data_IF_721152938111
#
_entry.id   IF_721152938111
#
_cell.length_a   1.000
_cell.length_b   1.000
_cell.length_c   1.000
_cell.angle_alpha   90.00
_cell.angle_beta   90.00
_cell.angle_gamma   90.00
#
_symmetry.space_group_name_H-M   'P 1'
#
loop_
_entity.id
_entity.type
_entity.pdbx_description
1 polymer ?
#
# COMPACT_ATOMS: atom_id res chain seq x y z
N UNK A 1 18.07 10.40 21.03
CA UNK A 1 18.29 10.14 19.54
C UNK A 1 16.17 10.29 19.62
N UNK A 2 16.49 11.37 18.37
CA UNK A 2 14.78 11.72 18.19
C UNK A 2 14.89 10.97 16.59
N UNK A 3 14.17 9.74 17.17
CA UNK A 3 13.62 8.63 15.89
C UNK A 3 13.02 10.19 14.77
N UNK A 4 13.78 9.79 13.41
CA UNK A 4 12.89 10.85 12.28
C UNK A 4 11.79 10.04 11.62
N UNK A 5 10.84 10.84 11.42
CA UNK A 5 9.64 10.28 11.06
C UNK A 5 9.90 8.86 10.13
N UNK A 6 9.35 7.65 10.44
CA UNK A 6 9.80 6.71 9.63
C UNK A 6 8.47 5.96 9.02
N UNK A 7 8.16 6.16 8.24
CA UNK A 7 6.92 5.99 7.31
C UNK A 7 7.31 4.77 6.34
N UNK A 8 6.68 3.13 6.00
CA UNK A 8 7.13 2.52 5.53
C UNK A 8 5.75 2.06 4.93
N UNK A 9 5.80 1.78 3.48
CA UNK A 9 4.93 1.24 3.07
C UNK A 9 4.85 0.14 2.12
N UNK A 10 3.65 -1.28 1.99
CA UNK A 10 3.80 -2.24 1.31
C UNK A 10 3.04 -2.19 -0.18
N UNK A 11 3.15 -2.64 -0.85
CA UNK A 11 2.63 -2.63 -2.00
C UNK A 11 2.74 -4.25 -2.48
N UNK A 12 1.94 -4.26 -4.10
CA UNK A 12 1.78 -5.20 -4.58
C UNK A 12 0.36 -5.39 -4.89
N UNK A 13 0.05 -6.58 -6.02
CA UNK A 13 -1.18 -7.03 -6.18
C UNK A 13 -1.93 -7.47 -5.27
N UNK A 14 -2.79 -8.19 -5.74
CA UNK A 14 -4.09 -8.69 -5.02
C UNK A 14 -2.97 -10.53 -4.40
N UNK A 15 -3.03 -10.99 -2.96
CA UNK A 15 -2.47 -11.79 -3.11
C UNK A 15 -0.98 -12.08 -2.48
N UNK A 16 -0.17 -11.06 -2.72
CA UNK A 16 1.13 -11.02 -2.44
C UNK A 16 2.03 -11.09 -1.00
N UNK A 17 0.41 -10.79 -0.04
CA UNK A 17 1.17 -11.32 1.63
C UNK A 17 1.33 -10.32 2.20
N UNK A 18 1.01 -8.89 1.72
CA UNK A 18 1.35 -7.60 2.71
C UNK A 18 1.17 -7.69 3.81
N UNK A 19 -0.33 -7.95 4.15
CA UNK A 19 -0.59 -7.82 5.61
C UNK A 19 0.04 -8.84 6.07
N UNK A 20 0.76 -9.87 5.91
CA UNK A 20 1.46 -11.21 6.71
C UNK A 20 2.45 -10.21 7.04
N UNK A 21 3.52 -9.98 5.67
CA UNK A 21 4.74 -9.06 6.35
C UNK A 21 4.68 -7.78 7.04
N UNK A 22 3.62 -7.34 7.32
CA UNK A 22 2.99 -6.29 8.23
C UNK A 22 3.52 -6.66 9.45
N UNK A 23 2.41 -7.78 9.67
CA UNK A 23 2.43 -8.15 10.83
C UNK A 23 3.23 -8.87 11.81
N UNK A 24 4.70 -9.95 10.55
CA UNK A 24 5.55 -10.12 10.82
C UNK A 24 6.73 -8.75 11.18
N UNK A 25 6.61 -8.01 10.52
CA UNK A 25 7.64 -6.63 10.99
C UNK A 25 7.35 -5.55 12.01
N UNK A 26 5.84 -5.76 12.27
CA UNK A 26 5.13 -5.09 13.31
C UNK A 26 5.82 -5.79 14.56
N UNK A 27 5.75 -7.40 14.95
CA UNK A 27 6.14 -8.06 15.60
C UNK A 27 7.58 -7.71 16.49
N UNK A 28 7.94 -8.01 15.25
CA UNK A 28 9.63 -7.66 15.13
C UNK A 28 10.32 -6.69 16.01
N UNK A 29 9.73 -5.51 15.26
CA UNK A 29 10.05 -4.31 15.80
C UNK A 29 9.39 -3.65 17.32
N UNK A 30 8.44 -4.93 17.55
CA UNK A 30 7.72 -4.30 19.07
C UNK A 30 8.39 -5.22 20.02
N UNK A 31 9.08 -6.06 19.66
CA UNK A 31 10.18 -6.95 20.35
C UNK A 31 11.33 -6.37 20.61
N UNK A 32 11.91 -5.50 19.83
CA UNK A 32 13.18 -4.18 20.10
C UNK A 32 12.75 -3.51 21.33
N UNK A 33 11.36 -3.25 21.66
CA UNK A 33 11.10 -1.99 22.43
C UNK A 33 10.87 -1.19 21.42
N UNK A 34 10.53 -0.56 19.82
CA UNK A 34 10.06 -0.16 18.89
C UNK A 34 8.38 0.47 19.04
N UNK A 35 8.09 1.64 19.67
CA UNK A 35 7.12 1.83 19.29
C UNK A 35 6.51 2.21 18.11
N UNK A 36 5.41 0.83 17.60
CA UNK A 36 4.93 1.00 15.66
C UNK A 36 3.64 1.34 15.81
N UNK A 37 3.03 1.85 14.81
CA UNK A 37 1.55 1.34 14.57
C UNK A 37 1.62 1.14 13.10
N UNK A 38 0.15 0.21 12.79
CA UNK A 38 0.19 -0.37 11.57
C UNK A 38 -0.80 -0.22 11.12
N UNK A 39 -1.54 0.40 9.89
CA UNK A 39 -2.42 1.17 9.52
C UNK A 39 -2.87 0.62 7.97
N UNK A 40 -4.09 1.13 7.48
CA UNK A 40 -4.04 0.59 5.68
C UNK A 40 -4.95 1.56 4.80
N UNK A 41 -4.54 1.24 3.66
CA UNK A 41 -5.38 2.59 2.78
C UNK A 41 -5.85 1.76 1.93
N UNK A 42 -7.50 2.22 1.45
CA UNK A 42 -8.23 2.40 2.87
C UNK A 42 -8.82 1.91 3.83
N UNK A 43 -9.03 3.11 5.08
CA UNK A 43 -9.12 2.64 6.35
C UNK A 43 -8.94 3.17 7.62
N UNK A 44 -9.58 3.12 8.59
CA UNK A 44 -9.00 2.99 9.63
C UNK A 44 -9.36 4.32 10.68
N UNK A 45 -10.39 5.19 9.56
CA UNK A 45 -10.95 6.14 10.22
C UNK A 45 -12.29 6.15 10.14
N UNK A 46 -13.23 6.45 10.40
CA UNK A 46 -14.63 6.28 10.31
C UNK A 46 -15.06 6.20 9.00
N UNK A 47 -14.51 7.72 8.04
CA UNK A 47 -14.84 8.21 7.02
C UNK A 47 -14.25 7.16 6.01
N UNK A 48 -12.80 7.09 6.19
CA UNK A 48 -12.05 6.15 5.31
C UNK A 48 -13.01 4.68 5.28
N UNK A 49 -13.51 4.31 6.73
CA UNK A 49 -13.67 2.95 6.11
C UNK A 49 -15.24 3.12 5.51
N UNK A 50 -16.30 4.00 5.59
CA UNK A 50 -17.15 4.30 4.45
C UNK A 50 -16.92 4.36 3.02
N UNK A 51 -15.93 5.00 2.95
CA UNK A 51 -15.29 5.29 1.29
C UNK A 51 -14.57 3.71 0.65
N UNK A 52 -13.79 3.01 1.68
CA UNK A 52 -13.23 1.67 1.64
C UNK A 52 -14.60 1.19 1.13
N UNK A 53 -15.95 0.91 2.18
CA UNK A 53 -16.73 0.07 2.16
C UNK A 53 -17.62 0.20 0.51
N UNK A 54 -17.74 1.29 0.49
CA UNK A 54 -17.97 2.16 -1.00
C UNK A 54 -17.33 2.30 -1.96
N UNK A 55 -16.04 1.94 -2.34
CA UNK A 55 -15.19 1.57 -3.09
C UNK A 55 -15.02 0.09 -3.68
N UNK A 56 -15.12 -0.69 -2.24
CA UNK A 56 -15.54 -2.21 -2.38
C UNK A 56 -16.26 -3.32 -2.74
N UNK A 57 -17.11 -2.59 -2.73
CA UNK A 57 -18.71 -2.91 -2.86
C UNK A 57 -19.24 -3.35 -3.78
N UNK A 58 -19.43 -4.60 -4.58
CA UNK A 58 -19.96 -5.21 -5.72
C UNK A 58 -20.76 -4.53 -6.41
N UNK A 59 -21.89 -4.01 -5.40
CA UNK A 59 -22.97 -3.27 -5.57
C UNK A 59 -22.94 -2.02 -6.49
N UNK A 60 -21.65 -1.33 -6.71
CA UNK A 60 -21.12 -0.08 -7.04
C UNK A 60 -19.75 -0.65 -8.51
N UNK A 61 -20.67 -1.48 -9.01
CA UNK A 61 -19.38 -1.86 -10.56
C UNK A 61 -19.59 -0.66 -11.05
N UNK A 62 -19.99 -0.01 -11.61
CA UNK A 62 -20.31 1.37 -12.49
C UNK A 62 -19.68 2.44 -12.08
N UNK A 63 -19.28 2.62 -11.10
CA UNK A 63 -18.64 4.01 -10.36
C UNK A 63 -17.51 4.45 -11.26
N UNK A 64 -17.67 5.58 -11.45
CA UNK A 64 -16.62 6.64 -12.47
C UNK A 64 -15.34 6.57 -12.33
N UNK A 65 -14.42 5.85 -13.12
CA UNK A 65 -12.91 5.62 -12.93
C UNK A 65 -12.53 6.75 -12.10
N UNK A 66 -12.73 8.40 -12.33
CA UNK A 66 -12.51 9.69 -11.67
C UNK A 66 -12.89 9.72 -10.38
N UNK A 67 -14.34 9.24 -10.04
CA UNK A 67 -14.74 9.11 -8.66
C UNK A 67 -14.35 8.06 -7.93
N UNK A 68 -13.88 6.96 -8.37
CA UNK A 68 -13.27 6.03 -7.75
C UNK A 68 -11.71 6.57 -7.53
N UNK A 69 -10.80 7.36 -8.00
CA UNK A 69 -9.84 7.72 -8.00
C UNK A 69 -10.08 9.27 -6.57
N UNK A 70 -11.10 10.00 -6.44
CA UNK A 70 -11.48 10.52 -5.98
C UNK A 70 -11.68 10.43 -4.37
N UNK A 71 -12.20 9.07 -4.53
CA UNK A 71 -12.81 8.51 -3.14
C UNK A 71 -11.83 7.93 -2.19
N UNK A 72 -10.29 7.41 -3.58
CA UNK A 72 -9.03 6.49 -3.01
C UNK A 72 -8.30 7.88 -2.34
N UNK A 73 -8.28 9.20 -2.84
CA UNK A 73 -7.29 10.23 -2.60
C UNK A 73 -8.26 10.84 -0.91
N UNK A 74 -9.37 10.93 -1.32
CA UNK A 74 -10.43 11.20 -0.48
C UNK A 74 -9.81 10.80 1.51
N UNK A 75 -10.32 9.30 0.89
CA UNK A 75 -9.74 8.29 1.85
C UNK A 75 -7.84 8.36 2.60
N UNK A 76 -7.40 8.68 1.90
CA UNK A 76 -6.19 8.77 2.28
C UNK A 76 -6.19 10.14 2.66
N UNK A 77 -6.33 11.21 2.48
CA UNK A 77 -6.04 12.25 3.08
C UNK A 77 -6.68 11.72 4.77
N UNK A 78 -7.95 11.86 4.72
CA UNK A 78 -8.49 12.04 6.35
C UNK A 78 -7.33 11.05 7.13
N UNK A 79 -6.86 9.62 6.49
CA UNK A 79 -6.13 8.98 7.22
C UNK A 79 -4.94 9.42 7.39
N UNK A 80 -4.06 10.14 6.73
CA UNK A 80 -2.77 11.07 6.37
C UNK A 80 -2.71 11.50 7.90
N UNK A 81 -3.87 12.61 8.19
CA UNK A 81 -4.60 13.69 9.02
C UNK A 81 -4.45 13.17 10.21
N UNK A 82 -5.75 12.17 10.23
CA UNK A 82 -5.85 11.42 11.55
C UNK A 82 -5.01 10.57 12.24
N UNK A 83 -4.29 9.62 11.27
CA UNK A 83 -3.70 8.68 11.90
C UNK A 83 -1.98 8.54 11.75
N UNK A 84 -1.86 8.75 10.48
CA UNK A 84 -0.21 8.49 10.08
C UNK A 84 0.39 9.98 10.88
N UNK A 85 0.40 10.76 10.77
CA UNK A 85 0.89 11.64 10.75
C UNK A 85 1.22 11.95 12.19
N UNK A 86 -0.17 12.07 13.33
CA UNK A 86 0.12 11.96 14.44
C UNK A 86 0.69 10.73 14.85
N UNK A 87 1.09 9.84 14.24
CA UNK A 87 1.86 8.53 14.81
C UNK A 87 3.36 8.90 15.04
N UNK A 88 3.53 9.09 13.80
CA UNK A 88 4.72 10.13 13.05
C UNK A 88 5.19 10.95 13.90
N UNK A 89 4.28 11.93 14.54
CA UNK A 89 4.75 13.31 15.63
C UNK A 89 5.01 12.71 17.30
N UNK A 90 4.16 11.49 17.24
CA UNK A 90 4.59 10.63 18.40
C UNK A 90 6.10 9.68 18.56
N UNK A 91 6.99 9.94 17.27
CA UNK A 91 8.24 9.08 17.44
C UNK A 91 7.48 7.75 17.14
N UNK A 92 6.52 7.16 16.07
CA UNK A 92 5.81 5.69 15.92
C UNK A 92 7.03 5.72 14.50
N UNK A 93 7.55 4.16 14.42
CA UNK A 93 7.62 3.75 13.15
C UNK A 93 6.14 3.45 12.81
N UNK A 94 5.26 3.78 11.43
CA UNK A 94 4.07 3.46 10.92
C UNK A 94 4.71 2.45 9.78
N UNK A 95 3.83 1.42 9.94
CA UNK A 95 3.80 0.77 8.46
C UNK A 95 1.88 0.92 7.80
N UNK A 96 1.95 0.78 6.50
CA UNK A 96 0.80 1.16 5.79
C UNK A 96 0.81 0.04 4.73
N UNK A 97 -0.70 -0.52 4.60
CA UNK A 97 -0.58 -1.67 3.93
C UNK A 97 -1.29 -0.73 2.69
N UNK A 98 -0.86 -0.79 1.45
CA UNK A 98 -0.70 0.45 0.39
C UNK A 98 -0.97 2.04 0.95
N UNK A 99 -0.45 2.88 -0.22
CA UNK A 99 -0.29 4.25 0.22
C UNK A 99 -0.55 4.76 -1.22
N UNK A 100 -0.03 5.91 -1.50
CA UNK A 100 -0.06 6.59 -3.01
C UNK A 100 0.68 5.69 -3.95
N UNK A 101 1.46 5.13 -4.09
CA UNK A 101 1.80 4.14 -5.49
C UNK A 101 0.71 3.30 -5.72
N UNK A 102 0.08 2.65 -5.11
CA UNK A 102 -1.43 2.08 -5.42
C UNK A 102 -2.50 3.03 -6.30
N UNK A 103 -2.19 3.94 -6.13
CA UNK A 103 -3.52 4.92 -6.98
C UNK A 103 -2.81 5.63 -8.05
N UNK A 104 -1.67 5.41 -8.66
CA UNK A 104 -0.90 4.86 -9.59
C UNK A 104 -0.88 4.33 -10.22
N UNK A 105 -0.71 2.97 -9.21
CA UNK A 105 -0.80 1.32 -10.52
C UNK A 105 -2.30 1.24 -10.93
N UNK A 106 -3.19 1.53 -9.58
CA UNK A 106 -4.67 1.26 -10.03
C UNK A 106 -5.47 2.16 -11.04
N UNK A 107 -5.23 3.28 -10.82
CA UNK A 107 -6.00 4.31 -11.54
C UNK A 107 -5.34 5.12 -12.71
N UNK A 108 -4.13 4.99 -12.63
CA UNK A 108 -3.17 5.75 -13.40
C UNK A 108 -2.85 4.32 -14.91
N UNK A 109 -2.42 3.35 -14.91
CA UNK A 109 -1.75 2.48 -15.22
C UNK A 109 -2.89 1.52 -15.51
N UNK A 110 -4.26 1.14 -14.89
CA UNK A 110 -4.62 -0.16 -14.92
C UNK A 110 -6.26 0.96 -15.26
N UNK A 111 -6.57 1.57 -14.93
CA UNK A 111 -7.81 2.29 -15.34
C UNK A 111 -7.78 3.69 -16.11
N UNK A 112 -6.32 3.98 -16.58
CA UNK A 112 -6.20 5.10 -18.20
C UNK A 112 -5.96 6.10 -17.42
N UNK A 113 -6.04 6.83 -16.30
CA UNK A 113 -6.23 8.17 -15.83
C UNK A 113 -4.40 8.90 -16.18
N UNK A 114 -4.84 10.19 -16.17
CA UNK A 114 -3.42 10.72 -16.26
C UNK A 114 -2.79 11.06 -15.41
N UNK A 115 -1.53 10.39 -15.16
CA UNK A 115 -0.48 10.17 -14.25
C UNK A 115 -0.10 11.41 -13.35
N UNK A 116 -0.14 12.20 -14.19
CA UNK A 116 0.61 13.85 -13.85
C UNK A 116 -0.53 14.56 -12.95
N UNK A 117 -1.93 13.98 -13.56
CA UNK A 117 -3.08 14.53 -12.80
C UNK A 117 -2.95 13.86 -11.44
N UNK A 118 -3.00 12.52 -11.32
CA UNK A 118 -3.31 11.90 -9.91
C UNK A 118 -2.07 12.17 -9.44
N UNK A 119 -0.58 12.44 -9.70
CA UNK A 119 0.13 12.93 -8.94
C UNK A 119 0.01 14.36 -7.98
N UNK A 120 -0.23 14.69 -8.87
CA UNK A 120 -0.96 16.35 -8.17
C UNK A 120 -1.81 16.32 -6.72
N UNK A 121 -2.88 15.48 -7.43
CA UNK A 121 -4.13 15.85 -6.52
C UNK A 121 -3.62 15.03 -5.46
N UNK A 122 -3.03 13.74 -5.72
CA UNK A 122 -2.06 12.74 -4.72
C UNK A 122 -1.22 13.31 -3.87
N UNK A 123 -0.58 14.22 -4.22
CA UNK A 123 0.53 15.02 -3.58
C UNK A 123 -0.69 16.04 -2.83
N UNK A 124 -1.49 16.57 -2.89
CA UNK A 124 -2.64 17.64 -2.31
C UNK A 124 -2.91 16.69 -0.97
N UNK A 125 -3.64 15.42 -1.71
CA UNK A 125 -4.17 14.62 -0.55
C UNK A 125 -3.58 14.26 0.49
N UNK A 126 -2.29 14.14 0.55
CA UNK A 126 -1.25 13.76 1.17
C UNK A 126 -0.54 14.50 2.00
N UNK A 127 -0.43 15.34 1.55
CA UNK A 127 0.16 16.89 2.12
C UNK A 127 1.55 16.79 2.08
N UNK A 128 1.68 16.12 0.63
CA UNK A 128 3.17 15.62 0.31
C UNK A 128 3.91 14.69 1.32
N UNK A 129 2.93 13.83 1.90
CA UNK A 129 4.03 13.32 3.19
C UNK A 129 4.45 11.91 1.87
N UNK A 130 5.40 11.36 2.13
CA UNK A 130 5.78 10.14 1.06
C UNK A 130 6.94 8.88 1.70
N UNK A 131 6.50 7.59 1.62
CA UNK A 131 7.22 6.38 3.13
C UNK A 131 8.73 6.84 2.28
N UNK A 132 9.55 6.56 3.47
CA UNK A 132 11.10 6.35 3.35
C UNK A 132 11.70 4.78 2.67
N UNK A 133 10.72 4.48 2.93
CA UNK A 133 10.80 3.24 2.31
C UNK A 133 9.42 2.11 2.10
N UNK A 134 9.23 2.28 0.38
CA UNK A 134 8.00 0.92 -0.07
C UNK A 134 8.65 -0.61 -0.24
N UNK A 135 8.31 -1.89 0.25
CA UNK A 135 8.46 -2.67 -0.19
C UNK A 135 7.26 -3.64 -1.40
N UNK A 136 7.71 -3.68 -2.42
CA UNK A 136 6.49 -3.92 -3.61
C UNK A 136 6.90 -5.29 -3.61
N UNK A 137 5.90 -5.92 -3.27
CA UNK A 137 5.64 -7.57 -3.12
C UNK A 137 5.13 -7.71 -4.12
N UNK A 138 6.27 -8.20 -5.32
CA UNK A 138 5.95 -8.87 -6.52
C UNK A 138 5.35 -10.14 -7.20
N UNK A 139 4.09 -10.53 -7.70
CA UNK A 139 3.55 -11.74 -7.75
C UNK A 139 2.70 -11.50 -8.87
N UNK A 140 2.91 -12.94 -9.63
CA UNK A 140 2.17 -12.91 -10.44
C UNK A 140 0.75 -12.95 -10.95
N UNK A 141 -0.08 -12.05 -11.36
CA UNK A 141 -1.39 -11.73 -10.91
C UNK A 141 -2.40 -12.81 -11.09
N UNK A 142 -2.08 -13.97 -11.91
CA UNK A 142 -3.02 -15.32 -11.67
C UNK A 142 -2.76 -15.38 -10.74
N UNK A 143 -1.06 -15.98 -10.18
CA UNK A 143 -1.08 -16.72 -8.73
C UNK A 143 -1.77 -15.70 -7.75
N UNK A 144 -1.51 -14.55 -7.45
CA UNK A 144 -1.77 -13.33 -6.81
C UNK A 144 -3.75 -13.49 -6.80
N UNK A 145 -3.96 -13.69 -7.39
CA UNK A 145 -6.04 -14.13 -7.51
C UNK A 145 -6.54 -15.34 -7.15
N UNK A 146 -5.71 -16.15 -7.48
CA UNK A 146 -5.95 -17.47 -6.79
C UNK A 146 -6.10 -17.53 -5.61
N UNK A 147 -4.44 -17.48 -4.92
CA UNK A 147 -4.29 -17.10 -3.66
C UNK A 147 -5.58 -16.04 -2.74
N UNK A 148 -5.71 -16.01 -3.18
CA UNK A 148 -6.89 -14.38 -2.91
C UNK A 148 -8.40 -14.88 -2.64
N UNK A 149 -8.51 -15.83 -4.00
CA UNK A 149 -10.11 -16.72 -4.28
C UNK A 149 -9.92 -17.62 -3.48
N UNK A 150 -9.17 -18.48 -2.62
CA UNK A 150 -8.67 -19.61 -1.84
C UNK A 150 -9.36 -19.00 -0.66
N UNK A 151 -8.82 -17.96 -0.35
CA UNK A 151 -9.37 -17.57 1.21
C UNK A 151 -10.42 -16.40 1.60
N UNK A 152 -11.83 -15.86 0.29
CA UNK A 152 -12.30 -15.49 0.69
C UNK A 152 -13.04 -14.62 -0.66
N UNK A 153 -14.92 -14.72 -0.77
CA UNK A 153 -15.18 -13.84 -2.02
C UNK A 153 -14.55 -12.83 -2.68
N UNK A 154 -13.98 -12.22 -3.95
CA UNK A 154 -13.88 -11.19 -4.31
C UNK A 154 -14.23 -9.99 -3.91
N UNK A 155 -13.51 -8.87 -3.79
CA UNK A 155 -14.34 -7.57 -3.80
C UNK A 155 -14.57 -7.32 -5.44
N UNK A 156 -15.20 -5.82 -5.64
CA UNK A 156 -15.26 -5.21 -6.54
C UNK A 156 -14.12 -4.99 -7.69
N UNK A 157 -12.93 -5.01 -6.93
CA UNK A 157 -12.13 -4.22 -8.04
C UNK A 157 -10.95 -5.36 -7.92
N UNK A 158 -11.00 -6.72 -6.94
CA UNK A 158 -10.33 -8.09 -7.20
C UNK A 158 -10.97 -8.34 -8.21
N UNK A 159 -12.46 -8.30 -8.67
CA UNK A 159 -13.40 -9.12 -9.52
C UNK A 159 -13.00 -8.33 -11.15
N UNK A 160 -12.30 -7.28 -11.05
CA UNK A 160 -11.79 -6.56 -12.63
C UNK A 160 -11.14 -7.62 -13.73
N UNK A 161 -10.83 -9.04 -13.73
CA UNK A 161 -10.04 -9.53 -14.12
C UNK A 161 -8.84 -9.42 -14.35
N UNK A 162 -7.91 -10.82 -15.03
CA UNK A 162 -6.70 -10.89 -15.36
C UNK A 162 -5.75 -9.99 -16.04
N UNK A 163 -6.54 -8.98 -17.16
CA UNK A 163 -5.92 -8.16 -17.74
C UNK A 163 -5.85 -7.11 -17.24
N UNK A 164 -6.64 -6.48 -16.11
CA UNK A 164 -6.73 -5.50 -15.01
C UNK A 164 -5.45 -5.65 -14.59
N UNK A 165 -5.31 -6.40 -13.43
CA UNK A 165 -4.59 -7.10 -13.12
C UNK A 165 -2.96 -7.16 -13.32
N UNK A 166 -2.78 -7.21 -14.54
CA UNK A 166 -1.80 -7.29 -15.03
C UNK A 166 -1.13 -6.01 -16.07
N UNK A 167 -2.20 -4.55 -16.20
CA UNK A 167 -1.71 -3.76 -15.82
C UNK A 167 -1.76 -2.61 -14.72
N UNK A 168 -2.01 -3.28 -12.83
CA UNK A 168 -1.29 -3.06 -12.27
C UNK A 168 -0.09 -3.34 -11.85
N UNK A 169 0.06 -4.79 -12.48
CA UNK A 169 1.40 -5.01 -12.16
C UNK A 169 2.44 -4.23 -13.01
N UNK A 170 2.16 -4.03 -14.10
CA UNK A 170 2.99 -2.98 -14.88
C UNK A 170 3.07 -1.71 -14.11
N UNK A 171 2.55 -0.59 -13.54
CA UNK A 171 2.24 0.06 -13.15
C UNK A 171 3.45 0.17 -11.93
N UNK A 172 3.17 -0.98 -11.07
CA UNK A 172 4.20 -0.91 -9.68
C UNK A 172 5.79 -1.04 -10.63
N UNK A 173 5.49 -2.13 -11.46
CA UNK A 173 7.20 -2.58 -11.87
C UNK A 173 7.82 -1.36 -12.40
N UNK A 174 7.16 -0.08 -13.07
CA UNK A 174 7.25 1.21 -13.99
C UNK A 174 7.43 1.97 -12.28
N UNK A 175 7.26 2.30 -11.37
CA UNK A 175 7.17 2.79 -10.17
C UNK A 175 8.24 2.49 -9.98
N UNK A 176 8.68 1.04 -9.56
CA UNK A 176 9.90 0.72 -8.78
C UNK A 176 11.61 0.90 -9.68
N UNK A 177 10.97 0.83 -11.11
CA UNK A 177 11.93 1.14 -11.52
C UNK A 177 12.58 2.49 -11.37
N UNK A 178 11.46 3.52 -11.30
CA UNK A 178 11.57 5.02 -11.24
C UNK A 178 11.91 5.50 -9.76
N UNK A 179 12.20 4.56 -8.77
CA UNK A 179 11.88 4.66 -7.17
C UNK A 179 12.97 4.08 -6.94
N UNK A 180 14.12 3.30 -7.13
CA UNK A 180 14.65 2.40 -6.80
C UNK A 180 15.54 3.04 -5.26
N UNK A 181 15.99 4.30 -5.19
CA UNK A 181 16.16 4.60 -3.83
C UNK A 181 15.26 4.31 -2.43
N UNK A 182 13.90 4.02 -3.05
CA UNK A 182 12.83 4.32 -2.37
C UNK A 182 12.35 2.86 -1.83
N UNK A 183 11.67 2.15 -3.25
CA UNK A 183 11.31 0.94 -3.55
C UNK A 183 12.03 -0.44 -3.71
N UNK A 184 11.81 -1.57 -2.55
CA UNK A 184 12.73 -2.17 -2.77
C UNK A 184 11.43 -3.30 -3.58
N UNK A 185 11.68 -4.34 -4.58
CA UNK A 185 10.97 -4.85 -4.70
C UNK A 185 11.45 -6.50 -4.69
N UNK A 186 10.52 -6.98 -3.74
CA UNK A 186 10.66 -8.86 -3.29
C UNK A 186 10.06 -9.63 -4.17
N UNK A 187 10.52 -10.74 -4.46
CA UNK A 187 9.68 -11.74 -5.28
C UNK A 187 8.91 -12.60 -4.13
N UNK A 188 7.08 -12.24 -4.42
CA UNK A 188 6.66 -12.45 -3.00
C UNK A 188 6.25 -14.70 -3.68
N UNK A 189 7.17 -14.76 -4.21
CA UNK A 189 7.14 -16.58 -4.75
C UNK A 189 8.08 -16.70 -3.29
N UNK A 190 8.53 -16.42 -2.73
CA UNK A 190 9.72 -17.34 -1.61
C UNK A 190 8.60 -17.00 -0.29
N UNK A 191 9.29 -18.05 0.30
CA UNK A 191 8.25 -18.48 1.80
C UNK A 191 8.29 -17.04 2.95
N UNK A 192 7.20 -17.10 3.55
CA UNK A 192 6.69 -15.50 4.49
C UNK A 192 8.20 -15.02 5.26
N UNK A 193 9.20 -16.26 5.86
CA UNK A 193 10.15 -16.12 7.25
C UNK A 193 11.46 -15.45 5.71
N UNK A 194 11.81 -16.22 4.28
CA UNK A 194 12.73 -15.27 3.64
C UNK A 194 12.08 -13.98 2.91
N UNK A 195 10.84 -13.69 2.43
CA UNK A 195 10.13 -12.63 2.58
C UNK A 195 10.87 -11.63 3.59
N UNK A 196 10.55 -11.59 4.84
CA UNK A 196 10.46 -11.56 6.33
C UNK A 196 11.83 -10.54 6.11
N UNK A 197 12.85 -11.72 6.37
CA UNK A 197 14.28 -11.84 6.25
C UNK A 197 15.02 -10.20 5.61
N UNK A 198 14.51 -9.98 4.21
CA UNK A 198 14.83 -8.92 3.18
C UNK A 198 14.18 -7.93 4.43
N UNK A 199 12.77 -8.02 4.52
CA UNK A 199 12.44 -6.73 4.96
C UNK A 199 13.13 -5.80 6.04
N UNK A 200 13.53 -6.80 7.09
CA UNK A 200 14.36 -7.20 8.31
C UNK A 200 15.46 -6.27 7.67
N UNK A 201 16.28 -6.47 6.60
CA UNK A 201 17.91 -6.07 6.29
C UNK A 201 17.58 -4.60 5.79
N UNK A 202 16.86 -4.22 4.87
CA UNK A 202 15.92 -3.14 4.43
C UNK A 202 15.58 -2.19 5.78
N UNK A 203 15.14 -2.55 6.51
CA UNK A 203 14.44 -1.63 7.62
C UNK A 203 15.57 -1.46 8.88
N UNK A 204 15.99 -2.43 8.89
CA UNK A 204 17.64 -1.84 10.02
C UNK A 204 18.33 -0.47 9.21
N UNK A 205 18.76 -1.08 7.75
CA UNK A 205 19.36 -0.17 7.31
C UNK A 205 18.43 1.51 7.44
N UNK A 206 17.30 1.49 7.46
CA UNK A 206 16.58 2.33 7.42
C UNK A 206 16.47 3.05 8.70
N UNK A 207 16.75 2.48 9.73
CA UNK A 207 17.09 2.61 11.20
C UNK A 207 17.73 3.21 11.86
N UNK A 208 18.70 2.90 11.20
CA UNK A 208 20.37 3.03 11.20
C UNK A 208 20.86 1.80 12.54
N UNK A 209 20.23 0.59 12.79
CA UNK A 209 20.42 0.00 14.28
C UNK A 209 21.06 -1.35 13.14
#
# INVERSE_FOLDING_TARGET
MYMRDIFITFEGGEGAGKTTQIQLLYDYLSAKGLAVAAVRDPGGTAIAEQIRSMVKSNANEDIYVRTEALLYLAARCEMVEKLIRPHLSAGRIVLCDRFADSTIAYQGFANGLNLEDLERIGRFATGDLTPKLTFYLKIDPEAGLARKTAQQDLDRVENKGLGYHKKVQEGFDSLAEQNQERIVTIDATLTAHEIHKIIIDHTNEVLEV
#
